data_IF_430220972420
#
_entry.id   IF_430220972420
#
_cell.length_a   1.000
_cell.length_b   1.000
_cell.length_c   1.000
_cell.angle_alpha   90.00
_cell.angle_beta   90.00
_cell.angle_gamma   90.00
#
_symmetry.space_group_name_H-M   'P 1'
#
loop_
_entity.id
_entity.type
_entity.pdbx_description
1 polymer ?
#
# COMPACT_ATOMS: atom_id res chain seq x y z
N UNK A 1 -8.17 12.59 -61.10
CA UNK A 1 -8.60 14.06 -60.93
C UNK A 1 -9.21 13.23 -58.74
N UNK A 2 -8.86 12.06 -58.67
CA UNK A 2 -9.27 11.73 -57.12
C UNK A 2 -7.48 11.89 -56.04
N UNK A 3 -6.90 12.67 -56.51
CA UNK A 3 -5.84 13.05 -55.36
C UNK A 3 -5.78 14.70 -54.56
N UNK A 4 -6.72 15.22 -55.27
CA UNK A 4 -6.79 16.64 -55.23
C UNK A 4 -8.35 17.08 -53.51
N UNK A 5 -9.08 16.12 -53.75
CA UNK A 5 -9.86 15.95 -52.66
C UNK A 5 -9.36 15.12 -51.28
N UNK A 6 -8.33 14.79 -51.47
CA UNK A 6 -7.67 13.79 -49.96
C UNK A 6 -6.70 15.24 -49.20
N UNK A 7 -5.71 15.83 -50.31
CA UNK A 7 -5.14 16.75 -50.63
C UNK A 7 -6.12 18.01 -49.35
N UNK A 8 -7.14 18.56 -49.64
CA UNK A 8 -7.89 19.23 -49.42
C UNK A 8 -8.47 18.79 -47.94
N UNK A 9 -9.23 17.62 -47.64
CA UNK A 9 -9.26 17.32 -46.59
C UNK A 9 -8.52 17.43 -45.33
N UNK A 10 -7.31 16.74 -45.83
CA UNK A 10 -6.38 16.77 -45.30
C UNK A 10 -5.62 18.51 -44.79
N UNK A 11 -5.83 19.37 -45.15
CA UNK A 11 -5.31 20.37 -45.08
C UNK A 11 -6.56 21.18 -44.42
N UNK A 12 -7.88 20.77 -44.42
CA UNK A 12 -8.96 21.44 -43.83
C UNK A 12 -9.04 21.27 -42.23
N UNK A 13 -8.39 19.79 -42.03
CA UNK A 13 -8.05 19.28 -40.79
C UNK A 13 -7.17 19.35 -39.87
N UNK A 14 -5.62 19.96 -40.73
CA UNK A 14 -4.49 21.06 -40.04
C UNK A 14 -5.12 22.31 -39.72
N UNK A 15 -6.42 22.60 -39.29
CA UNK A 15 -6.77 23.61 -38.59
C UNK A 15 -6.14 23.92 -36.99
N UNK A 16 -4.69 24.71 -37.59
CA UNK A 16 -3.40 24.90 -36.46
C UNK A 16 -4.35 24.78 -34.80
N UNK A 17 -4.69 23.81 -33.70
CA UNK A 17 -5.05 23.75 -32.75
C UNK A 17 -4.35 25.33 -32.30
N UNK A 18 -4.60 26.52 -32.15
CA UNK A 18 -4.64 27.77 -31.31
C UNK A 18 -3.03 27.80 -30.10
N UNK A 19 -1.88 27.47 -30.25
CA UNK A 19 -0.84 26.98 -29.50
C UNK A 19 -1.39 27.13 -27.82
N UNK A 20 -2.11 28.31 -27.92
CA UNK A 20 -2.73 29.05 -26.39
C UNK A 20 -3.61 27.51 -25.82
N UNK A 21 -4.80 26.73 -27.00
CA UNK A 21 -5.66 26.12 -26.56
C UNK A 21 -4.35 24.75 -26.06
N UNK A 22 -3.86 24.64 -27.17
CA UNK A 22 -2.93 22.68 -26.67
C UNK A 22 -2.22 23.18 -25.14
N UNK A 23 -1.39 24.83 -25.11
CA UNK A 23 -1.03 24.78 -24.18
C UNK A 23 -2.03 24.88 -22.85
N UNK A 24 -3.26 25.39 -22.80
CA UNK A 24 -3.95 25.38 -21.55
C UNK A 24 -4.46 23.79 -21.55
N UNK A 25 -4.67 22.95 -22.35
CA UNK A 25 -5.18 21.37 -22.42
C UNK A 25 -3.67 21.02 -21.75
N UNK A 26 -2.58 21.02 -22.10
CA UNK A 26 -0.90 20.55 -21.10
C UNK A 26 -1.09 21.00 -19.63
N UNK A 27 -1.12 21.90 -19.60
CA UNK A 27 -1.09 22.50 -18.13
C UNK A 27 -2.37 21.82 -17.33
N UNK A 28 -3.44 21.62 -17.47
CA UNK A 28 -4.45 21.31 -17.31
C UNK A 28 -4.33 19.73 -16.36
N UNK A 29 -4.19 18.98 -17.77
CA UNK A 29 -3.60 17.55 -17.64
C UNK A 29 -2.62 17.11 -16.60
N UNK A 30 -1.43 18.21 -16.75
CA UNK A 30 -0.22 18.48 -15.96
C UNK A 30 -0.76 18.26 -14.40
N UNK A 31 -1.36 19.25 -14.19
CA UNK A 31 -2.27 19.91 -12.99
C UNK A 31 -2.89 18.46 -12.61
N UNK A 32 -3.86 17.96 -12.99
CA UNK A 32 -4.70 16.78 -12.91
C UNK A 32 -3.92 15.79 -12.28
N UNK A 33 -2.95 14.94 -13.29
CA UNK A 33 -1.48 14.28 -13.00
C UNK A 33 -1.18 14.49 -11.32
N UNK A 34 -0.50 15.59 -11.64
CA UNK A 34 -0.10 16.23 -10.24
C UNK A 34 -0.83 16.20 -8.95
N UNK A 35 -1.87 16.40 -9.07
CA UNK A 35 -3.16 15.96 -8.03
C UNK A 35 -2.86 14.81 -7.37
N UNK A 36 -3.29 13.66 -8.71
CA UNK A 36 -3.67 12.19 -8.61
C UNK A 36 -2.20 11.83 -7.63
N UNK A 37 -1.25 12.83 -8.10
CA UNK A 37 0.04 11.35 -7.64
C UNK A 37 0.37 12.29 -5.87
N UNK A 38 0.09 12.90 -5.80
CA UNK A 38 0.15 13.66 -4.16
C UNK A 38 -1.16 13.03 -3.64
N UNK A 39 -2.31 12.72 -4.27
CA UNK A 39 -3.32 12.24 -2.99
C UNK A 39 -2.47 10.54 -3.18
N UNK A 40 -2.36 10.43 -4.14
CA UNK A 40 -1.64 8.62 -3.57
C UNK A 40 -0.18 9.00 -2.97
N UNK A 41 0.46 9.60 -3.05
CA UNK A 41 1.70 9.64 -1.18
C UNK A 41 1.25 10.14 -0.22
N UNK A 42 0.04 10.61 -0.30
CA UNK A 42 -0.86 10.79 1.03
C UNK A 42 -1.57 9.73 1.52
N UNK A 43 -1.77 8.95 0.63
CA UNK A 43 -2.92 7.92 0.99
C UNK A 43 -1.51 6.61 1.35
N UNK A 44 -0.89 6.54 0.38
CA UNK A 44 0.94 5.77 0.71
C UNK A 44 0.90 5.99 1.81
N UNK A 45 1.18 7.00 2.76
CA UNK A 45 1.56 7.35 4.27
C UNK A 45 0.70 7.95 5.40
N UNK A 46 -0.98 7.20 5.14
CA UNK A 46 -1.03 7.19 6.43
C UNK A 46 -1.05 6.30 7.18
N UNK A 47 -0.66 6.10 8.59
CA UNK A 47 -0.05 5.28 9.60
C UNK A 47 -1.69 4.55 9.72
N UNK A 48 -1.53 3.09 9.69
CA UNK A 48 -3.04 2.30 11.07
C UNK A 48 -2.78 2.85 12.21
N UNK A 49 -3.17 3.94 13.09
CA UNK A 49 -3.41 4.34 13.99
C UNK A 49 -3.45 3.34 15.51
N UNK A 50 -4.38 2.45 14.77
CA UNK A 50 -4.59 0.69 15.56
C UNK A 50 -3.66 0.36 16.13
N UNK A 51 -2.61 0.28 14.69
CA UNK A 51 -1.49 -0.65 15.16
C UNK A 51 -0.57 -0.17 15.84
N UNK A 52 -0.41 1.54 15.28
CA UNK A 52 0.48 2.45 16.22
C UNK A 52 0.58 1.98 17.43
N UNK A 53 -0.96 2.31 18.34
CA UNK A 53 -1.19 2.22 19.65
C UNK A 53 -0.71 0.82 20.24
N UNK A 54 -1.07 -0.20 19.15
CA UNK A 54 -1.55 -1.85 20.09
C UNK A 54 0.30 -2.10 20.76
N UNK A 55 0.17 -2.74 21.89
CA UNK A 55 1.01 -3.37 21.91
C UNK A 55 1.10 -4.67 21.90
N UNK A 56 2.24 -5.22 21.62
CA UNK A 56 2.61 -6.68 20.72
C UNK A 56 3.54 -6.94 21.64
N UNK A 57 3.85 -7.46 22.06
CA UNK A 57 5.19 -8.41 23.01
C UNK A 57 4.74 -9.74 23.13
N UNK A 58 4.30 -10.98 22.37
CA UNK A 58 4.29 -11.81 22.52
C UNK A 58 4.07 -13.05 21.92
N UNK A 59 4.08 -14.35 22.01
CA UNK A 59 4.53 -15.33 21.10
C UNK A 59 3.46 -15.82 20.08
N UNK A 60 3.47 -16.29 19.14
CA UNK A 60 2.59 -16.74 18.00
C UNK A 60 1.87 -18.00 18.47
N UNK A 61 0.86 -18.23 19.16
CA UNK A 61 0.49 -19.37 19.88
C UNK A 61 -0.42 -20.62 18.84
N UNK A 62 -0.71 -19.78 17.44
CA UNK A 62 -1.63 -21.01 16.52
C UNK A 62 -1.44 -19.70 15.12
N UNK A 63 -1.82 -20.49 13.91
CA UNK A 63 -1.93 -19.90 12.81
C UNK A 63 -3.09 -20.84 12.44
N UNK A 64 -4.00 -20.12 11.52
CA UNK A 64 -5.34 -20.58 10.49
C UNK A 64 -5.04 -20.11 9.71
N UNK A 65 -5.72 -20.92 8.46
CA UNK A 65 -5.80 -20.25 6.79
C UNK A 65 -7.27 -20.16 7.03
N UNK A 66 -7.88 -18.67 6.72
CA UNK A 66 -9.72 -18.57 6.52
C UNK A 66 -9.29 -17.91 4.94
N UNK A 67 -10.74 -17.55 4.21
CA UNK A 67 -10.60 -17.25 3.09
C UNK A 67 -10.08 -15.77 3.09
N UNK A 68 -10.36 -14.94 3.76
CA UNK A 68 -9.67 -13.14 4.25
C UNK A 68 -8.26 -13.37 4.22
N UNK A 69 -7.60 -14.57 4.46
CA UNK A 69 -6.22 -15.00 4.74
C UNK A 69 -5.72 -15.56 5.72
N UNK A 70 -4.26 -15.45 6.71
CA UNK A 70 -3.75 -16.10 7.36
C UNK A 70 -3.97 -14.81 9.02
N UNK A 71 -4.75 -15.91 10.02
CA UNK A 71 -5.13 -15.49 11.26
C UNK A 71 -3.76 -16.06 11.84
N UNK A 72 -3.51 -15.21 13.13
CA UNK A 72 -2.42 -15.64 13.54
C UNK A 72 -3.02 -15.31 15.45
N UNK A 73 -3.00 -16.51 16.15
CA UNK A 73 -3.44 -15.69 17.56
C UNK A 73 -2.10 -15.38 18.04
N UNK A 74 -1.81 -14.62 18.85
CA UNK A 74 -0.61 -13.60 19.72
C UNK A 74 -1.06 -13.39 20.73
N UNK A 75 -0.31 -14.20 21.93
CA UNK A 75 -0.91 -14.21 22.88
C UNK A 75 -2.55 -14.85 23.59
N UNK A 76 -3.25 -13.77 23.96
CA UNK A 76 -4.60 -13.98 24.12
C UNK A 76 -5.37 -13.49 22.65
N UNK A 77 -5.11 -12.66 21.66
CA UNK A 77 -5.77 -12.02 20.46
C UNK A 77 -5.57 -12.83 19.26
N UNK A 78 -6.44 -12.76 18.35
CA UNK A 78 -6.21 -12.95 16.76
C UNK A 78 -6.02 -11.72 16.27
N UNK A 79 -5.68 -12.25 15.15
CA UNK A 79 -4.94 -11.12 14.21
C UNK A 79 -5.07 -11.69 12.96
N UNK A 80 -5.09 -10.37 12.26
CA UNK A 80 -5.10 -10.72 10.76
C UNK A 80 -4.42 -9.57 10.00
N UNK A 81 -3.09 -10.34 9.42
CA UNK A 81 -1.98 -9.93 9.27
C UNK A 81 -1.87 -9.86 7.73
N UNK A 82 -2.26 -8.80 7.26
CA UNK A 82 -2.04 -8.85 5.46
C UNK A 82 -0.45 -7.84 4.89
N UNK A 83 0.53 -8.44 6.02
CA UNK A 83 1.85 -7.98 5.69
C UNK A 83 2.85 -8.85 5.08
N UNK A 84 4.04 -8.35 4.23
CA UNK A 84 5.11 -10.13 3.71
C UNK A 84 5.34 -10.36 5.12
N UNK A 85 5.52 -9.89 6.16
CA UNK A 85 5.94 -10.48 7.55
C UNK A 85 5.07 -11.89 8.19
N UNK A 86 4.28 -12.11 7.54
CA UNK A 86 3.27 -13.69 7.59
C UNK A 86 4.18 -14.54 7.20
N UNK A 87 5.52 -14.36 6.11
CA UNK A 87 6.28 -15.35 5.38
C UNK A 87 7.30 -15.79 6.54
N UNK A 88 7.22 -14.85 7.48
CA UNK A 88 8.47 -14.99 8.81
C UNK A 88 8.22 -15.63 9.70
N UNK A 89 6.69 -15.53 10.10
CA UNK A 89 5.75 -16.35 11.39
C UNK A 89 6.06 -17.83 10.93
N UNK A 90 5.94 -18.02 12.44
CA UNK A 90 6.28 -19.65 12.71
C UNK A 90 5.61 -19.78 13.87
N UNK A 91 4.63 -21.01 14.34
CA UNK A 91 4.10 -21.16 15.95
C UNK A 91 5.75 -21.10 17.11
N UNK A 92 5.81 -20.10 17.84
CA UNK A 92 6.73 -20.89 19.02
C UNK A 92 7.62 -19.31 18.97
N UNK A 93 7.28 -18.26 17.69
CA UNK A 93 8.15 -17.15 17.57
C UNK A 93 7.65 -15.99 18.23
N UNK A 94 8.04 -15.54 18.74
CA UNK A 94 8.08 -14.25 19.51
C UNK A 94 8.00 -12.87 18.53
N UNK A 95 6.52 -12.64 18.73
CA UNK A 95 6.84 -11.04 18.07
C UNK A 95 6.96 -9.58 19.42
N UNK A 96 7.56 -8.88 19.23
CA UNK A 96 7.88 -7.64 19.60
C UNK A 96 7.75 -6.61 18.76
N UNK A 97 7.13 -5.57 20.04
CA UNK A 97 6.94 -4.18 19.22
C UNK A 97 6.59 -3.04 20.59
N UNK A 98 7.29 -2.37 20.41
CA UNK A 98 7.11 -1.23 21.29
C UNK A 98 5.75 -0.41 21.30
N UNK A 99 5.05 0.21 22.29
CA UNK A 99 4.18 0.71 22.14
C UNK A 99 4.06 2.10 21.42
N UNK A 100 3.61 3.06 20.48
CA UNK A 100 3.43 4.09 19.80
C UNK A 100 4.90 3.74 19.19
N UNK A 101 4.89 2.75 18.06
CA UNK A 101 5.87 2.62 17.40
C UNK A 101 5.53 1.52 16.47
N UNK A 102 5.96 1.75 15.07
CA UNK A 102 5.46 1.08 14.00
C UNK A 102 6.13 0.00 13.65
N UNK A 103 7.28 -0.37 14.55
CA UNK A 103 9.36 -1.19 14.53
C UNK A 103 8.61 -2.71 14.85
N UNK A 104 8.25 -3.68 14.51
CA UNK A 104 8.30 -5.14 14.61
C UNK A 104 9.52 -5.81 14.85
N UNK A 105 9.66 -6.45 15.47
CA UNK A 105 11.09 -7.90 15.45
C UNK A 105 10.35 -8.84 15.55
N UNK A 106 10.39 -9.78 14.67
CA UNK A 106 10.10 -11.06 15.16
C UNK A 106 11.64 -11.87 15.67
N UNK A 107 11.32 -12.65 16.62
CA UNK A 107 12.84 -13.51 17.27
C UNK A 107 11.85 -15.32 16.99
N UNK A 108 12.96 -15.91 16.69
CA UNK A 108 12.81 -17.30 16.57
C UNK A 108 12.73 -17.89 18.17
N UNK A 109 12.48 -19.19 18.52
CA UNK A 109 12.20 -19.98 19.73
C UNK A 109 13.96 -19.84 20.60
N UNK A 110 14.62 -19.51 19.20
CA UNK A 110 15.90 -19.60 19.73
C UNK A 110 16.04 -17.64 20.46
N UNK A 111 15.60 -16.88 20.33
CA UNK A 111 15.63 -15.82 20.49
C UNK A 111 16.92 -15.01 19.20
N UNK A 112 16.94 -15.66 18.18
CA UNK A 112 17.48 -15.15 16.74
C UNK A 112 16.43 -14.14 16.10
N UNK A 113 16.70 -13.24 15.75
CA UNK A 113 16.33 -12.38 14.61
C UNK A 113 15.77 -12.92 13.70
N UNK A 114 14.80 -13.27 13.43
CA UNK A 114 14.09 -13.82 12.18
C UNK A 114 14.07 -12.23 10.72
N UNK A 115 13.06 -11.62 11.34
CA UNK A 115 12.73 -10.45 10.51
C UNK A 115 12.67 -9.18 11.91
N UNK A 116 12.72 -7.90 10.76
CA UNK A 116 12.54 -6.88 11.49
C UNK A 116 12.27 -5.68 10.60
N UNK A 117 11.54 -4.73 10.77
CA UNK A 117 10.69 -3.77 9.85
C UNK A 117 10.14 -3.35 10.24
N UNK A 118 9.25 -1.70 9.94
CA UNK A 118 8.48 -1.04 9.89
C UNK A 118 7.65 -1.67 9.10
N UNK A 119 6.12 -1.61 9.96
CA UNK A 119 4.88 -2.21 9.63
C UNK A 119 3.80 -0.72 9.24
N UNK A 120 3.71 -0.08 8.57
CA UNK A 120 2.98 1.25 8.03
C UNK A 120 1.26 0.78 8.05
N UNK A 121 1.07 -0.57 7.27
CA UNK A 121 -0.08 -0.74 7.10
C UNK A 121 -0.21 -1.94 7.08
N UNK A 122 -1.66 -2.27 6.73
CA UNK A 122 -2.40 -3.95 6.46
C UNK A 122 -1.98 -4.64 7.83
N UNK A 123 -2.37 -4.60 8.76
CA UNK A 123 -2.35 -5.03 10.64
C UNK A 123 -4.26 -4.44 10.85
N UNK A 124 -4.92 -5.93 10.76
CA UNK A 124 -6.24 -6.18 10.96
C UNK A 124 -6.51 -7.03 11.74
N UNK A 125 -7.34 -6.26 13.06
CA UNK A 125 -7.69 -6.86 14.13
C UNK A 125 -9.47 -7.24 13.37
N UNK A 126 -9.04 -8.66 14.18
CA UNK A 126 -10.60 -9.23 14.06
C UNK A 126 -10.91 -9.02 15.48
N UNK A 127 -11.70 -8.44 16.05
CA UNK A 127 -12.18 -9.09 17.45
C UNK A 127 -13.28 -9.94 17.53
N UNK A 128 -13.14 -10.39 18.13
CA UNK A 128 -13.87 -11.80 18.81
C UNK A 128 -15.21 -11.40 18.93
#
# INVERSE_FOLDING_TARGET
>A
MKNFTLYYWYNKYQKEIPSNVSRKIFYSSFFIILVMIIFSLIESNTINKTFYKLDLSDKVENIILEENGFHFKIGKNWYLLKHPIVKYLSIGDSILKKPNSLYVIVKDSNNVVKWESEVRKNIFFSKD
#
